data_IF_629963589455
#
_entry.id   IF_629963589455
#
_cell.length_a   1.000
_cell.length_b   1.000
_cell.length_c   1.000
_cell.angle_alpha   90.00
_cell.angle_beta   90.00
_cell.angle_gamma   90.00
#
_symmetry.space_group_name_H-M   'P 1'
#
loop_
_entity.id
_entity.type
_entity.pdbx_description
1 polymer ?
#
# COMPACT_ATOMS: atom_id res chain seq x y z
N UNK A 1 8.37 23.77 -81.27
CA UNK A 1 7.73 22.75 -79.76
C UNK A 1 8.76 22.99 -78.98
N UNK A 2 7.74 24.55 -78.13
CA UNK A 2 8.06 24.82 -76.78
C UNK A 2 7.73 23.80 -75.55
N UNK A 3 8.74 23.15 -74.75
CA UNK A 3 8.49 22.87 -73.51
C UNK A 3 8.75 23.59 -72.68
N UNK A 4 7.84 23.78 -71.94
CA UNK A 4 7.81 25.06 -70.85
C UNK A 4 7.26 23.43 -69.46
N UNK A 5 8.93 23.21 -68.90
CA UNK A 5 9.02 22.62 -67.79
C UNK A 5 8.36 23.44 -66.31
N UNK A 6 7.36 22.95 -65.51
CA UNK A 6 7.16 23.83 -64.46
C UNK A 6 8.25 22.63 -63.12
N UNK A 7 8.69 23.31 -62.50
CA UNK A 7 9.71 22.66 -61.79
C UNK A 7 9.01 22.82 -60.31
N UNK A 8 8.16 21.58 -59.95
CA UNK A 8 6.95 21.76 -58.85
C UNK A 8 8.55 21.42 -57.51
N UNK A 9 8.29 22.55 -56.69
CA UNK A 9 8.90 22.97 -55.46
C UNK A 9 8.37 22.33 -54.37
N UNK A 10 8.62 21.19 -54.03
CA UNK A 10 7.51 20.35 -52.96
C UNK A 10 8.79 21.20 -51.56
N UNK A 11 8.06 21.61 -50.79
CA UNK A 11 8.08 22.34 -49.71
C UNK A 11 7.88 21.71 -48.64
N UNK A 12 8.66 21.23 -47.97
CA UNK A 12 8.40 19.59 -46.89
C UNK A 12 7.85 20.62 -45.52
N UNK A 13 7.09 21.14 -44.77
CA UNK A 13 7.34 22.00 -43.42
C UNK A 13 6.98 20.90 -42.56
N UNK A 14 8.38 20.35 -41.61
CA UNK A 14 8.58 19.64 -40.76
C UNK A 14 8.17 20.83 -39.17
N UNK A 15 6.56 20.21 -38.92
CA UNK A 15 6.11 20.72 -38.39
C UNK A 15 7.16 20.35 -36.88
N UNK A 16 8.03 20.61 -36.45
CA UNK A 16 8.32 19.91 -34.68
C UNK A 16 7.17 20.36 -33.71
N UNK A 17 6.42 19.53 -33.68
CA UNK A 17 5.88 19.90 -32.09
C UNK A 17 6.83 19.99 -31.47
N UNK A 18 6.60 21.15 -30.50
CA UNK A 18 7.14 21.13 -29.01
C UNK A 18 6.13 20.07 -28.49
N UNK A 19 6.19 18.93 -27.78
CA UNK A 19 6.13 18.27 -26.49
C UNK A 19 6.04 18.85 -25.15
N UNK A 20 4.78 19.32 -24.71
CA UNK A 20 5.01 19.92 -23.40
C UNK A 20 5.27 18.95 -22.27
N UNK A 21 5.99 19.51 -21.72
CA UNK A 21 5.84 18.68 -20.33
C UNK A 21 4.58 19.08 -19.78
N UNK A 22 3.86 17.97 -19.89
CA UNK A 22 2.43 17.56 -18.94
C UNK A 22 2.44 17.09 -17.80
N UNK A 23 1.67 18.08 -16.44
CA UNK A 23 1.33 17.71 -15.58
C UNK A 23 0.29 17.01 -15.30
N UNK A 24 0.28 15.73 -14.14
CA UNK A 24 -0.59 14.95 -13.78
C UNK A 24 -1.00 15.29 -12.46
N UNK A 25 -2.36 14.91 -11.96
CA UNK A 25 -3.09 15.56 -10.43
C UNK A 25 -2.98 14.13 -9.71
N UNK A 26 -2.43 13.72 -8.76
CA UNK A 26 -2.84 12.53 -8.22
C UNK A 26 -3.30 13.16 -6.52
N UNK A 27 -4.37 12.70 -6.42
CA UNK A 27 -4.78 12.91 -4.92
C UNK A 27 -4.52 12.49 -4.27
N UNK A 28 -3.90 12.95 -2.86
CA UNK A 28 -3.51 11.77 -1.17
C UNK A 28 -4.01 11.96 -0.74
N UNK A 29 -5.03 10.47 0.01
CA UNK A 29 -5.81 10.26 0.89
C UNK A 29 -7.35 11.63 0.47
N UNK A 30 -7.99 11.29 -0.67
CA UNK A 30 -9.37 11.74 -1.08
C UNK A 30 -10.08 11.39 -0.09
N UNK A 31 -11.09 11.93 0.16
CA UNK A 31 -12.62 11.91 0.82
C UNK A 31 -11.68 11.25 2.61
N UNK A 32 -11.01 11.16 3.15
CA UNK A 32 -9.69 10.70 4.23
C UNK A 32 -9.45 9.14 4.26
N UNK A 33 -9.35 8.66 2.70
CA UNK A 33 -8.54 7.05 2.44
C UNK A 33 -7.24 7.58 2.53
N UNK A 34 -6.97 5.83 2.64
CA UNK A 34 -5.56 5.56 2.61
C UNK A 34 -5.17 5.09 1.28
N UNK A 35 -4.93 6.30 0.57
CA UNK A 35 -4.99 5.58 -0.79
C UNK A 35 -4.54 7.08 -2.00
N UNK A 36 -3.57 6.85 -2.84
CA UNK A 36 -3.10 7.79 -3.93
C UNK A 36 -4.44 7.54 -5.25
N UNK A 37 -5.13 8.18 -5.68
CA UNK A 37 -5.62 8.64 -6.81
C UNK A 37 -5.63 9.67 -8.01
N UNK A 38 -5.63 8.63 -9.19
CA UNK A 38 -5.31 7.86 -9.86
C UNK A 38 -3.95 6.85 -9.30
N UNK A 39 -4.06 5.66 -8.93
CA UNK A 39 -2.80 4.42 -9.20
C UNK A 39 -3.12 3.58 -9.98
N UNK A 40 -2.39 3.09 -10.65
CA UNK A 40 -0.98 3.63 -11.62
C UNK A 40 -1.13 4.91 -12.27
N UNK A 41 -0.48 5.66 -11.93
CA UNK A 41 -0.45 7.01 -12.81
C UNK A 41 0.77 6.70 -13.99
N UNK A 42 0.05 6.77 -15.27
CA UNK A 42 0.70 6.97 -16.70
C UNK A 42 1.46 8.22 -17.12
N UNK A 43 2.66 8.55 -17.08
CA UNK A 43 2.70 9.56 -18.03
C UNK A 43 4.04 9.48 -19.21
N UNK A 44 4.39 10.76 -19.82
CA UNK A 44 5.87 10.58 -20.87
C UNK A 44 6.42 10.90 -20.05
N UNK A 45 7.95 10.44 -20.13
CA UNK A 45 9.40 11.23 -20.18
C UNK A 45 9.24 12.26 -20.53
N UNK A 46 9.59 13.33 -19.13
CA UNK A 46 9.53 14.74 -19.21
C UNK A 46 8.48 15.65 -18.52
N UNK A 47 6.93 14.96 -17.70
CA UNK A 47 6.27 14.83 -17.27
C UNK A 47 6.17 15.36 -15.84
N UNK A 48 5.09 15.67 -15.28
CA UNK A 48 5.25 16.36 -14.13
C UNK A 48 4.18 15.48 -13.23
N UNK A 49 4.29 14.88 -12.23
CA UNK A 49 3.23 14.44 -11.20
C UNK A 49 3.10 15.20 -9.70
N UNK A 50 1.54 15.82 -9.95
CA UNK A 50 1.28 16.89 -8.76
C UNK A 50 0.55 16.27 -7.74
N UNK A 51 1.26 15.85 -6.51
CA UNK A 51 0.31 15.22 -5.60
C UNK A 51 -0.40 16.70 -4.50
N UNK A 52 -1.94 16.31 -4.78
CA UNK A 52 -2.28 17.29 -3.69
C UNK A 52 -2.99 16.02 -2.72
N UNK A 53 -2.85 17.15 -1.52
CA UNK A 53 -3.66 16.54 -0.20
C UNK A 53 -5.29 16.48 -0.41
N UNK A 54 -5.81 15.28 0.17
CA UNK A 54 -7.66 15.53 0.23
C UNK A 54 -7.29 15.14 1.79
N UNK A 55 -6.62 14.73 2.43
CA UNK A 55 -6.50 14.38 4.01
C UNK A 55 -5.04 14.86 4.72
N UNK A 56 -5.75 14.76 5.73
CA UNK A 56 -4.04 14.47 7.20
C UNK A 56 -3.33 14.00 7.18
N UNK A 57 -2.38 13.77 7.36
CA UNK A 57 -1.66 12.71 8.11
C UNK A 57 -1.18 11.75 6.96
N UNK A 58 -0.39 12.54 5.98
CA UNK A 58 0.11 11.10 4.40
C UNK A 58 1.41 12.37 3.94
N UNK A 59 2.00 11.44 3.76
CA UNK A 59 3.48 12.11 3.14
C UNK A 59 3.50 11.08 1.18
N UNK A 60 4.34 11.33 0.55
CA UNK A 60 4.97 10.57 -0.47
C UNK A 60 6.12 10.90 -0.71
N UNK A 61 6.77 9.37 -0.48
CA UNK A 61 8.43 9.45 -0.23
C UNK A 61 8.56 7.98 -1.61
N UNK A 62 9.41 8.12 -2.34
CA UNK A 62 9.91 7.30 -3.39
C UNK A 62 10.52 5.87 -2.68
N UNK A 63 10.45 4.80 -3.38
CA UNK A 63 10.57 3.54 -3.26
C UNK A 63 9.46 3.21 -2.17
N UNK A 64 9.74 2.18 -1.42
CA UNK A 64 8.79 0.87 -1.23
C UNK A 64 8.84 0.96 0.65
N UNK A 65 8.28 0.66 0.62
CA UNK A 65 8.10 0.49 2.67
C UNK A 65 9.13 0.01 2.87
N UNK A 66 9.97 0.54 4.02
CA UNK A 66 11.46 -0.06 4.31
C UNK A 66 12.33 0.33 3.49
N UNK A 67 12.25 0.40 2.54
CA UNK A 67 13.74 0.44 1.35
C UNK A 67 13.01 1.84 0.42
N UNK A 68 13.27 2.86 0.84
CA UNK A 68 13.25 4.43 0.39
C UNK A 68 14.25 4.29 -0.77
N UNK A 69 14.20 5.14 -1.75
CA UNK A 69 15.19 5.19 -2.92
C UNK A 69 15.46 6.90 -2.75
N UNK A 70 14.79 7.83 -1.98
CA UNK A 70 15.49 8.75 -1.80
C UNK A 70 15.85 9.54 -2.82
N UNK A 71 14.96 9.54 -4.25
CA UNK A 71 15.28 10.10 -4.61
C UNK A 71 13.71 11.21 -4.72
N UNK A 72 13.04 11.53 -3.97
CA UNK A 72 11.60 12.37 -4.05
C UNK A 72 10.84 12.21 -2.00
N UNK A 73 10.58 13.20 -1.49
CA UNK A 73 9.98 13.04 -0.52
C UNK A 73 8.73 14.37 -0.24
N UNK A 74 8.38 14.16 0.15
CA UNK A 74 7.25 15.55 0.69
C UNK A 74 7.06 15.38 2.58
N UNK A 75 7.73 14.70 2.77
CA UNK A 75 7.31 14.39 4.22
C UNK A 75 6.27 14.34 4.73
N UNK A 76 5.31 14.57 5.87
CA UNK A 76 4.34 14.38 6.63
C UNK A 76 3.57 15.20 6.39
N UNK A 77 2.70 15.42 5.57
CA UNK A 77 1.47 17.09 5.00
C UNK A 77 0.36 16.97 5.55
N UNK A 78 -0.43 18.17 5.84
CA UNK A 78 -1.92 18.12 5.60
C UNK A 78 -2.18 19.21 4.81
N UNK A 79 -3.67 19.16 4.66
CA UNK A 79 -4.09 19.97 3.55
C UNK A 79 -4.31 21.56 3.80
N UNK A 80 -3.99 22.35 3.53
CA UNK A 80 -3.93 22.48 1.85
C UNK A 80 -2.55 22.45 1.50
N UNK A 81 -2.11 21.25 0.50
CA UNK A 81 -0.60 21.12 0.41
C UNK A 81 -0.60 20.70 -1.44
N UNK A 82 0.09 20.33 -1.98
CA UNK A 82 0.85 20.47 -2.46
C UNK A 82 2.36 20.02 -2.98
N UNK A 83 2.54 18.56 -3.60
CA UNK A 83 3.96 18.50 -3.86
C UNK A 83 4.21 17.95 -5.46
N UNK A 84 5.39 18.38 -5.91
CA UNK A 84 5.40 17.90 -7.65
C UNK A 84 6.51 17.11 -7.78
N UNK A 85 6.85 16.40 -8.79
CA UNK A 85 8.20 15.68 -8.99
C UNK A 85 8.00 15.77 -10.62
N UNK A 86 8.86 16.46 -11.57
CA UNK A 86 9.32 15.80 -13.19
C UNK A 86 9.90 14.25 -13.34
N UNK A 87 9.23 13.25 -13.64
CA UNK A 87 10.03 12.50 -14.48
C UNK A 87 10.77 12.15 -15.40
N UNK A 88 12.35 12.56 -15.99
CA UNK A 88 12.91 12.77 -17.05
C UNK A 88 12.62 11.49 -17.95
N UNK A 89 13.08 10.04 -17.09
CA UNK A 89 13.45 8.92 -17.80
C UNK A 89 12.61 7.89 -17.60
N UNK A 90 12.30 7.29 -18.82
CA UNK A 90 11.25 6.05 -19.16
C UNK A 90 11.64 4.70 -17.97
N UNK A 91 10.46 4.45 -16.99
CA UNK A 91 10.42 3.47 -15.86
C UNK A 91 9.08 3.26 -15.27
N UNK A 92 9.30 2.39 -14.39
CA UNK A 92 8.33 2.51 -13.19
C UNK A 92 9.00 3.15 -11.49
N UNK A 93 8.38 4.13 -11.84
CA UNK A 93 8.61 4.64 -10.35
C UNK A 93 7.97 4.45 -8.67
N UNK A 94 7.99 3.34 -8.17
CA UNK A 94 7.11 3.10 -6.97
C UNK A 94 7.60 4.53 -5.89
N UNK A 95 6.01 4.67 -5.19
CA UNK A 95 6.55 5.62 -3.78
C UNK A 95 5.26 4.74 -2.99
N UNK A 96 5.44 5.51 -1.75
CA UNK A 96 4.38 5.19 -0.56
C UNK A 96 4.20 6.32 0.16
N UNK A 97 3.02 6.41 1.21
CA UNK A 97 2.71 6.99 2.36
C UNK A 97 3.52 6.26 3.58
N UNK A 98 4.67 7.49 4.03
CA UNK A 98 5.55 6.40 5.67
C UNK A 98 4.56 5.81 6.62
N UNK A 99 3.59 7.31 6.79
CA UNK A 99 2.80 6.45 8.06
C UNK A 99 1.92 5.41 7.73
N UNK A 100 1.55 5.11 6.67
CA UNK A 100 0.30 4.22 6.13
C UNK A 100 1.28 3.14 5.45
N UNK A 101 2.78 3.20 5.42
CA UNK A 101 3.85 1.79 4.95
C UNK A 101 2.72 0.98 4.05
N UNK A 102 2.98 -0.20 3.89
CA UNK A 102 1.95 -1.03 3.11
C UNK A 102 0.88 -0.76 2.42
N UNK A 103 -0.05 0.03 3.28
CA UNK A 103 -1.41 -0.08 3.02
C UNK A 103 -1.91 1.13 1.95
N UNK A 104 -0.72 1.99 1.67
CA UNK A 104 -0.48 3.03 0.83
C UNK A 104 0.61 3.15 -0.01
N UNK A 105 0.37 2.58 -1.07
CA UNK A 105 1.53 2.94 -2.15
C UNK A 105 1.09 2.91 -3.02
N UNK A 106 1.93 3.40 -4.13
CA UNK A 106 1.68 3.88 -5.78
C UNK A 106 2.97 3.84 -6.76
N UNK A 107 1.92 3.70 -7.49
CA UNK A 107 3.40 3.40 -9.22
C UNK A 107 2.83 4.73 -9.89
N UNK A 108 4.40 5.35 -10.31
CA UNK A 108 4.27 6.60 -11.44
C UNK A 108 4.79 5.83 -12.78
N UNK A 109 4.14 5.25 -13.94
CA UNK A 109 4.41 4.40 -15.18
C UNK A 109 4.95 5.66 -16.55
N UNK A 110 6.74 5.48 -16.51
CA UNK A 110 6.89 6.49 -17.69
C UNK A 110 7.55 6.24 -18.59
N UNK A 111 6.62 6.28 -19.88
CA UNK A 111 6.81 6.17 -21.11
C UNK A 111 7.91 6.41 -21.63
N UNK A 112 8.31 6.01 -22.63
CA UNK A 112 9.32 6.62 -23.38
C UNK A 112 8.58 7.63 -24.43
N UNK A 113 9.47 8.47 -25.10
CA UNK A 113 8.97 9.19 -25.87
C UNK A 113 8.50 8.48 -26.95
N UNK A 114 7.23 8.84 -27.80
CA UNK A 114 6.98 7.95 -29.21
C UNK A 114 8.12 8.32 -29.73
N UNK A 115 8.93 7.72 -30.07
CA UNK A 115 9.93 7.63 -31.43
C UNK A 115 8.95 7.93 -32.86
N UNK A 116 9.59 8.90 -33.10
CA UNK A 116 8.76 9.36 -34.29
C UNK A 116 9.33 8.15 -35.73
N UNK A 117 8.57 7.29 -36.03
CA UNK A 117 7.96 6.81 -37.30
C UNK A 117 9.34 6.50 -38.38
N UNK A 118 10.24 5.48 -38.51
CA UNK A 118 11.33 6.01 -39.01
C UNK A 118 11.06 5.90 -40.83
N UNK A 119 11.36 6.80 -41.24
CA UNK A 119 11.63 7.01 -43.03
C UNK A 119 12.87 6.19 -43.20
N UNK A 120 12.86 5.14 -43.81
CA UNK A 120 13.88 4.43 -44.45
C UNK A 120 14.92 5.57 -45.34
N UNK A 121 16.02 5.05 -44.02
CA UNK A 121 17.32 5.74 -45.34
C UNK A 121 18.78 5.05 -44.56
N UNK A 122 19.24 4.70 -44.95
CA UNK A 122 20.42 3.66 -44.62
C UNK A 122 21.55 3.77 -43.93
N UNK A 123 21.65 2.15 -43.44
CA UNK A 123 22.84 1.61 -42.36
C UNK A 123 23.96 2.26 -42.09
N UNK A 124 23.67 3.22 -40.77
CA UNK A 124 24.82 3.60 -40.02
C UNK A 124 25.68 2.15 -38.94
N UNK A 125 27.19 2.59 -39.68
CA UNK A 125 27.59 1.56 -38.53
C UNK A 125 27.83 1.16 -37.46
N UNK A 126 27.88 0.11 -36.68
CA UNK A 126 27.61 -0.18 -35.34
C UNK A 126 28.39 0.26 -34.34
N UNK A 127 27.56 1.19 -33.68
CA UNK A 127 28.35 1.32 -32.30
C UNK A 127 28.31 0.64 -30.98
N UNK A 128 29.18 0.11 -30.14
CA UNK A 128 28.96 -0.88 -29.57
C UNK A 128 27.57 -0.44 -28.38
N UNK A 129 26.56 -1.19 -28.21
CA UNK A 129 25.70 -1.07 -27.30
C UNK A 129 25.68 -1.46 -25.84
N UNK A 130 25.82 -0.06 -24.82
CA UNK A 130 25.37 -0.60 -23.50
C UNK A 130 24.94 -2.10 -23.27
N UNK A 131 25.94 -2.94 -22.80
CA UNK A 131 24.94 -4.24 -22.00
C UNK A 131 23.87 -3.56 -20.89
N UNK A 132 22.73 -3.59 -21.77
CA UNK A 132 21.56 -3.66 -20.38
C UNK A 132 21.29 -4.35 -19.52
N UNK A 133 21.34 -3.92 -18.47
CA UNK A 133 21.44 -4.78 -16.84
C UNK A 133 20.04 -5.61 -17.44
N UNK A 134 19.85 -6.84 -17.21
CA UNK A 134 19.17 -8.01 -17.43
C UNK A 134 17.21 -7.23 -16.80
N UNK A 135 16.87 -7.36 -17.15
CA UNK A 135 15.16 -6.70 -16.88
C UNK A 135 14.71 -7.91 -16.06
N UNK A 136 14.43 -8.29 -14.73
CA UNK A 136 13.51 -9.52 -14.56
C UNK A 136 12.42 -9.46 -15.33
N UNK A 137 12.13 -10.74 -16.01
CA UNK A 137 10.70 -11.03 -16.89
C UNK A 137 9.53 -10.77 -15.98
N UNK A 138 8.68 -9.68 -16.36
CA UNK A 138 7.42 -9.45 -16.23
C UNK A 138 6.83 -10.28 -15.46
N UNK A 139 6.12 -10.62 -14.26
CA UNK A 139 5.74 -11.51 -13.98
C UNK A 139 4.37 -11.49 -15.12
N UNK A 140 3.93 -12.80 -16.05
CA UNK A 140 3.18 -13.14 -16.42
C UNK A 140 1.85 -12.70 -15.17
N UNK A 141 0.31 -12.56 -16.00
CA UNK A 141 -0.71 -12.44 -15.20
C UNK A 141 -0.93 -14.25 -15.96
N UNK A 142 -1.20 -15.11 -14.50
CA UNK A 142 -0.97 -16.70 -14.73
C UNK A 142 -2.79 -16.84 -15.00
N UNK A 143 -2.79 -17.86 -15.04
CA UNK A 143 -4.62 -18.55 -15.47
C UNK A 143 -5.55 -18.39 -13.98
N UNK A 144 -4.87 -18.18 -12.97
CA UNK A 144 -5.14 -18.39 -11.30
C UNK A 144 -5.59 -16.63 -11.67
N UNK A 145 -7.24 -16.96 -11.05
CA UNK A 145 -7.84 -15.88 -11.05
C UNK A 145 -8.26 -15.87 -9.53
N UNK A 146 -7.78 -14.55 -9.01
CA UNK A 146 -7.73 -13.98 -7.49
C UNK A 146 -8.89 -13.92 -7.10
N UNK A 147 -10.10 -13.49 -6.40
CA UNK A 147 -11.59 -12.43 -6.30
C UNK A 147 -11.39 -12.97 -5.05
N UNK A 148 -12.28 -12.06 -4.49
CA UNK A 148 -13.01 -11.58 -3.05
C UNK A 148 -14.02 -11.90 -3.58
N UNK A 149 -14.30 -13.17 -2.09
CA UNK A 149 -15.42 -13.28 -2.31
C UNK A 149 -15.78 -12.70 -0.16
N UNK A 150 -17.36 -12.35 0.11
CA UNK A 150 -17.38 -12.04 1.09
C UNK A 150 -18.14 -13.30 2.17
N UNK A 151 -17.55 -13.56 2.89
CA UNK A 151 -17.87 -14.49 3.94
C UNK A 151 -18.75 -14.34 5.07
N UNK A 152 -18.72 -13.12 5.45
CA UNK A 152 -19.35 -12.65 6.84
C UNK A 152 -19.47 -11.29 6.51
N UNK A 153 -20.54 -10.77 7.00
CA UNK A 153 -20.99 -9.33 7.62
C UNK A 153 -21.62 -9.00 8.78
N UNK A 154 -21.32 -7.37 9.60
CA UNK A 154 -21.83 -7.31 10.22
C UNK A 154 -21.23 -7.48 11.70
N UNK A 155 -19.91 -7.78 11.61
CA UNK A 155 -18.46 -7.88 12.27
C UNK A 155 -17.97 -7.29 13.02
N UNK A 156 -17.29 -6.75 13.91
CA UNK A 156 -16.99 -5.30 14.50
C UNK A 156 -15.30 -5.38 14.45
N UNK A 157 -14.75 -4.46 13.77
CA UNK A 157 -13.56 -4.24 13.90
C UNK A 157 -12.70 -5.74 14.31
N UNK A 158 -12.55 -6.66 12.51
CA UNK A 158 -12.15 -8.25 12.78
C UNK A 158 -10.76 -7.77 12.94
N UNK A 159 -10.31 -8.42 13.82
CA UNK A 159 -8.09 -8.71 14.11
C UNK A 159 -7.58 -9.87 13.52
N UNK A 160 -8.38 -10.93 13.85
CA UNK A 160 -7.70 -12.41 13.75
C UNK A 160 -8.70 -13.33 13.14
N UNK A 161 -8.73 -14.38 12.30
CA UNK A 161 -9.33 -15.46 11.65
C UNK A 161 -8.18 -16.45 12.13
N UNK A 162 -8.64 -17.54 12.89
CA UNK A 162 -8.18 -18.82 13.00
C UNK A 162 -8.71 -20.05 13.05
N UNK A 163 -7.89 -20.99 13.14
CA UNK A 163 -8.55 -22.62 13.29
C UNK A 163 -7.78 -22.75 14.43
N UNK A 164 -8.55 -23.65 15.71
CA UNK A 164 -8.08 -24.19 16.58
C UNK A 164 -7.19 -25.54 16.26
N UNK A 165 -7.29 -26.21 15.03
CA UNK A 165 -6.67 -27.33 14.84
C UNK A 165 -7.32 -28.02 15.43
N UNK A 166 -8.54 -28.54 15.68
CA UNK A 166 -8.93 -29.39 16.42
C UNK A 166 -9.81 -30.61 15.61
N UNK A 167 -9.74 -30.11 14.58
CA UNK A 167 -10.61 -31.17 13.81
C UNK A 167 -11.86 -30.69 13.12
N UNK A 168 -12.72 -29.81 13.98
CA UNK A 168 -13.85 -29.48 14.08
C UNK A 168 -14.48 -28.89 12.89
N UNK A 169 -13.17 -28.13 12.43
CA UNK A 169 -13.86 -26.96 10.95
C UNK A 169 -14.04 -26.05 11.65
N UNK A 170 -14.17 -25.73 12.85
CA UNK A 170 -15.04 -24.03 13.10
C UNK A 170 -13.94 -23.10 12.90
N UNK A 171 -14.03 -21.57 13.00
CA UNK A 171 -13.27 -20.90 12.79
C UNK A 171 -13.57 -20.44 13.97
N UNK A 172 -12.47 -19.35 14.42
CA UNK A 172 -12.39 -18.23 15.63
C UNK A 172 -12.24 -17.09 15.28
N UNK A 173 -13.36 -15.83 15.11
CA UNK A 173 -13.70 -14.35 14.64
C UNK A 173 -12.91 -13.68 16.33
N UNK A 174 -11.94 -12.79 16.21
CA UNK A 174 -11.89 -12.27 17.37
C UNK A 174 -11.83 -10.58 16.79
N UNK A 175 -12.68 -9.62 17.12
CA UNK A 175 -13.16 -8.69 17.07
C UNK A 175 -12.81 -7.65 18.11
N UNK A 176 -12.41 -6.70 17.88
CA UNK A 176 -11.11 -5.90 18.36
C UNK A 176 -11.57 -5.28 20.00
N UNK A 177 -13.17 -5.39 20.06
CA UNK A 177 -13.97 -5.05 20.91
C UNK A 177 -14.02 -5.77 22.16
N UNK A 178 -13.51 -7.16 22.19
CA UNK A 178 -13.12 -7.69 22.97
C UNK A 178 -13.85 -9.41 22.96
N UNK A 179 -14.68 -9.64 21.41
CA UNK A 179 -15.25 -11.05 21.61
C UNK A 179 -14.84 -11.72 21.13
N UNK A 180 -14.56 -13.30 20.92
CA UNK A 180 -13.90 -14.01 20.18
C UNK A 180 -15.50 -14.36 19.69
N UNK A 181 -15.92 -14.80 18.54
CA UNK A 181 -17.17 -15.53 17.80
C UNK A 181 -16.47 -16.75 17.07
N UNK A 182 -17.69 -17.76 16.93
CA UNK A 182 -17.14 -18.95 16.90
C UNK A 182 -17.92 -18.98 14.96
N UNK A 183 -17.39 -18.92 14.11
CA UNK A 183 -17.94 -19.03 12.75
C UNK A 183 -18.14 -20.69 12.73
N UNK A 184 -19.20 -21.46 12.34
CA UNK A 184 -19.31 -22.81 11.81
C UNK A 184 -20.51 -23.07 10.66
N UNK A 185 -20.63 -24.05 10.25
CA UNK A 185 -21.59 -23.90 9.11
C UNK A 185 -22.25 -22.90 8.17
N UNK A 186 -20.78 -21.80 7.89
CA UNK A 186 -21.27 -20.61 6.93
C UNK A 186 -22.37 -19.70 8.20
N UNK A 187 -22.30 -19.50 9.48
CA UNK A 187 -22.68 -18.45 10.26
C UNK A 187 -22.00 -18.43 11.49
N UNK A 188 -21.69 -17.11 12.08
CA UNK A 188 -20.70 -16.80 13.29
C UNK A 188 -22.20 -17.44 14.37
N UNK A 189 -21.94 -17.86 15.62
CA UNK A 189 -22.48 -18.38 16.95
C UNK A 189 -23.48 -16.78 17.49
N UNK A 190 -24.46 -17.32 17.79
CA UNK A 190 -25.07 -15.97 18.82
C UNK A 190 -24.47 -16.02 19.90
N UNK A 191 -23.95 -16.73 20.38
CA UNK A 191 -22.86 -16.35 21.84
C UNK A 191 -21.96 -16.72 21.97
N UNK A 192 -21.11 -15.48 22.01
CA UNK A 192 -20.12 -15.61 21.79
C UNK A 192 -18.97 -16.74 22.81
N UNK A 193 -17.66 -17.57 22.15
CA UNK A 193 -17.23 -18.00 22.90
C UNK A 193 -16.28 -17.25 23.60
N UNK A 194 -16.01 -15.72 23.97
CA UNK A 194 -15.57 -15.20 25.42
C UNK A 194 -15.60 -14.24 25.11
N UNK A 195 -15.98 -12.91 25.95
CA UNK A 195 -15.97 -11.67 26.47
C UNK A 195 -14.95 -11.27 27.00
N UNK A 196 -14.29 -10.39 26.98
CA UNK A 196 -13.27 -9.73 27.27
C UNK A 196 -13.71 -8.09 27.53
N UNK A 197 -14.68 -7.68 26.62
CA UNK A 197 -14.65 -6.47 26.32
C UNK A 197 -14.98 -5.64 27.68
N UNK A 198 -15.18 -6.22 29.27
CA UNK A 198 -15.54 -5.38 30.37
C UNK A 198 -13.86 -5.18 30.74
N UNK A 199 -12.96 -6.01 29.96
CA UNK A 199 -11.66 -5.62 30.81
C UNK A 199 -10.60 -4.63 30.02
N UNK A 200 -11.42 -4.30 28.83
CA UNK A 200 -10.39 -3.37 27.68
C UNK A 200 -10.32 -2.05 28.31
N UNK A 201 -9.74 -0.79 27.79
CA UNK A 201 -9.49 0.34 27.62
C UNK A 201 -10.79 0.39 27.24
N UNK A 202 -11.35 1.89 27.33
CA UNK A 202 -12.41 2.24 26.46
C UNK A 202 -11.56 2.72 25.04
N UNK A 203 -12.06 2.06 23.91
CA UNK A 203 -12.08 2.27 22.48
C UNK A 203 -12.73 3.70 21.95
N UNK A 204 -11.68 4.25 21.01
CA UNK A 204 -11.95 5.43 20.33
C UNK A 204 -12.68 4.60 18.70
N UNK A 205 -13.73 5.34 18.78
CA UNK A 205 -14.86 4.85 17.72
C UNK A 205 -13.83 5.13 16.32
N UNK A 206 -13.15 6.00 16.05
CA UNK A 206 -12.56 6.89 15.09
C UNK A 206 -11.53 6.07 14.66
N UNK A 207 -10.69 5.20 15.77
CA UNK A 207 -9.44 4.69 15.29
C UNK A 207 -9.19 4.57 16.97
N UNK A 208 -8.57 2.92 17.16
CA UNK A 208 -7.75 2.77 18.32
C UNK A 208 -6.39 1.65 17.53
N UNK A 209 -5.44 1.58 18.35
CA UNK A 209 -4.69 0.80 18.44
C UNK A 209 -4.75 -0.48 19.38
N UNK A 210 -5.55 -0.12 19.90
CA UNK A 210 -5.68 -1.05 21.78
C UNK A 210 -6.72 -2.06 21.05
N UNK A 211 -6.97 -2.77 22.30
CA UNK A 211 -8.30 -3.21 22.68
C UNK A 211 -7.83 -4.66 22.56
N UNK A 212 -8.72 -5.82 22.00
CA UNK A 212 -8.68 -7.63 21.97
C UNK A 212 -7.69 -7.59 20.26
N UNK A 213 -6.68 -7.93 20.84
CA UNK A 213 -5.85 -7.43 19.16
C UNK A 213 -5.28 -8.81 18.80
N UNK A 214 -5.33 -9.68 19.58
CA UNK A 214 -4.85 -11.55 18.69
C UNK A 214 -5.21 -12.53 20.40
N UNK A 215 -5.22 -13.73 19.49
CA UNK A 215 -5.15 -15.23 20.04
C UNK A 215 -3.61 -16.14 19.85
N UNK A 216 -3.91 -16.56 20.93
CA UNK A 216 -2.99 -18.03 20.41
C UNK A 216 -3.52 -19.32 21.28
N UNK A 217 -4.17 -20.64 20.30
CA UNK A 217 -4.25 -21.33 21.08
C UNK A 217 -2.36 -22.55 21.45
N UNK A 218 -3.11 -22.95 22.69
CA UNK A 218 -2.02 -23.95 23.26
C UNK A 218 -2.10 -25.24 22.15
N UNK A 219 -0.99 -25.45 22.01
CA UNK A 219 -0.87 -26.90 21.21
C UNK A 219 -1.02 -28.20 21.80
N UNK A 220 -1.59 -28.19 22.61
CA UNK A 220 -2.21 -29.28 23.23
C UNK A 220 -3.88 -28.92 23.68
N UNK A 221 -4.92 -28.14 22.75
CA UNK A 221 -5.77 -27.47 23.04
C UNK A 221 -6.48 -28.70 23.21
N UNK A 222 -6.77 -29.05 22.21
CA UNK A 222 -7.17 -30.69 21.70
C UNK A 222 -7.17 -31.64 22.33
N UNK A 223 -6.10 -31.99 23.13
CA UNK A 223 -5.86 -32.85 23.82
C UNK A 223 -5.80 -33.27 25.44
N UNK A 224 -6.89 -33.66 25.95
CA UNK A 224 -7.18 -34.04 27.12
C UNK A 224 -6.11 -34.20 28.22
N UNK A 225 -5.26 -35.09 27.96
CA UNK A 225 -4.35 -35.48 28.72
C UNK A 225 -3.06 -33.98 28.42
N UNK A 226 -3.14 -33.03 27.83
CA UNK A 226 -2.04 -31.99 27.99
C UNK A 226 -2.30 -31.11 28.77
N UNK A 227 -1.78 -30.16 29.59
CA UNK A 227 -1.19 -29.69 30.31
C UNK A 227 -1.86 -28.12 29.67
N UNK A 228 -2.32 -27.75 28.63
CA UNK A 228 -2.79 -26.99 27.80
C UNK A 228 -4.53 -27.30 27.08
N UNK A 229 -5.02 -28.58 27.75
CA UNK A 229 -6.21 -28.68 26.90
C UNK A 229 -7.14 -27.42 27.65
N UNK A 230 -7.86 -26.81 26.48
CA UNK A 230 -8.45 -25.93 26.43
C UNK A 230 -8.22 -24.37 26.55
N UNK A 231 -6.47 -24.05 26.46
CA UNK A 231 -6.06 -23.30 27.00
C UNK A 231 -5.79 -22.29 25.79
N UNK A 232 -5.79 -20.66 26.36
CA UNK A 232 -5.89 -19.92 24.80
C UNK A 232 -5.27 -18.38 25.60
N UNK A 233 -4.17 -18.27 24.59
CA UNK A 233 -3.44 -17.14 25.15
C UNK A 233 -4.14 -15.61 24.56
N UNK A 234 -4.18 -14.70 25.29
CA UNK A 234 -4.90 -13.37 25.03
C UNK A 234 -3.97 -12.26 24.68
N UNK A 235 -3.99 -11.48 23.60
CA UNK A 235 -3.32 -10.40 23.80
C UNK A 235 -4.47 -9.32 23.61
N UNK A 236 -4.03 -8.42 24.75
CA UNK A 236 -4.99 -7.58 24.94
C UNK A 236 -4.82 -6.31 25.64
N UNK A 237 -5.34 -4.99 25.39
CA UNK A 237 -4.99 -3.75 26.18
C UNK A 237 -6.24 -3.57 27.39
N UNK A 238 -5.43 -3.68 28.27
CA UNK A 238 -6.38 -3.74 30.05
C UNK A 238 -6.36 -2.31 30.19
N UNK A 239 -6.80 -1.59 31.15
CA UNK A 239 -6.34 -0.55 32.07
C UNK A 239 -5.44 -0.89 32.80
N UNK A 240 -4.03 -0.06 33.08
CA UNK A 240 -3.36 0.03 34.47
C UNK A 240 -3.88 0.10 35.75
N UNK A 241 -3.49 -1.23 36.19
CA UNK A 241 -3.85 -0.91 37.80
C UNK A 241 -2.32 -1.55 38.40
N UNK A 242 -2.21 -0.98 39.67
CA UNK A 242 -1.09 -0.69 40.48
C UNK A 242 0.44 -0.01 39.80
N UNK A 243 0.64 0.19 41.11
CA UNK A 243 2.59 0.80 40.83
C UNK A 243 3.30 -0.81 39.92
N UNK A 244 4.04 0.10 38.99
CA UNK A 244 4.68 -1.08 38.17
C UNK A 244 5.91 -1.70 38.94
N UNK A 245 6.16 -2.92 38.96
CA UNK A 245 7.18 -3.95 39.79
C UNK A 245 8.18 -3.95 39.04
N UNK A 246 8.74 -3.22 38.23
CA UNK A 246 10.04 -2.71 37.89
C UNK A 246 10.20 -1.33 37.40
N UNK A 247 10.81 -0.44 37.47
CA UNK A 247 11.31 0.73 36.78
C UNK A 247 12.54 0.52 36.32
N UNK A 248 12.39 0.78 34.57
CA UNK A 248 13.26 1.24 33.60
C UNK A 248 14.06 2.47 34.32
N UNK A 249 14.83 3.10 34.60
CA UNK A 249 15.76 3.71 34.93
C UNK A 249 15.87 4.42 33.87
N UNK A 250 15.17 6.23 34.20
CA UNK A 250 15.08 6.96 32.67
C UNK A 250 16.59 7.66 32.94
N UNK A 251 17.47 7.68 32.19
CA UNK A 251 18.12 8.58 32.45
C UNK A 251 18.07 10.18 32.83
N UNK A 252 18.28 11.25 33.59
CA UNK A 252 18.17 12.41 34.17
C UNK A 252 17.94 12.97 32.92
N UNK A 253 16.80 13.77 32.58
CA UNK A 253 16.73 14.44 31.81
C UNK A 253 15.96 14.14 30.39
N UNK A 254 15.83 12.99 30.48
CA UNK A 254 14.33 12.69 29.40
C UNK A 254 13.17 12.11 30.09
N UNK A 255 12.23 12.53 29.33
CA UNK A 255 10.71 11.54 29.64
C UNK A 255 10.48 10.18 29.00
N UNK A 256 9.65 9.45 29.21
CA UNK A 256 8.92 8.97 28.18
C UNK A 256 7.93 9.40 27.15
N UNK A 257 8.41 9.01 25.91
CA UNK A 257 7.74 9.71 24.89
C UNK A 257 6.57 8.63 24.69
N UNK A 258 6.73 7.56 24.86
CA UNK A 258 5.33 6.53 24.55
C UNK A 258 4.26 6.94 24.70
N UNK A 259 3.16 7.75 24.12
CA UNK A 259 2.06 7.51 24.17
C UNK A 259 0.67 6.48 23.82
#
# INVERSE_FOLDING_TARGET
MKLTGRCLVIVSVVLVQLARAATMDVQVGPSGSMSFSPDPVTISAGDTVNWIWGSSNHSVRSGIPGQPTNTFSSGIRNPPFSFSHTFSSPGDFSYYCEVHGGLMTGTVVVQAPASPTPTPTPTPTPSPTPTATPLLPRIGKGPVRIELQTVLTGITSPMQWLSANDGTGRMFLVEQTGKIRIFNNGALNATPFLDLSSRLVALSANYDERGFLSIAFHPGFSTRSSPGYRKIYTYTSEPVAGAADFTVPIPMGFTFNHQ
#
